data_IF_365718521867
#
_entry.id   IF_365718521867
#
_cell.length_a   1.000
_cell.length_b   1.000
_cell.length_c   1.000
_cell.angle_alpha   90.00
_cell.angle_beta   90.00
_cell.angle_gamma   90.00
#
_symmetry.space_group_name_H-M   'P 1'
#
loop_
_entity.id
_entity.type
_entity.pdbx_description
1 polymer ?
#
# COMPACT_ATOMS: atom_id res chain seq x y z
N UNK A 1 -20.48 13.30 2.39
CA UNK A 1 -20.75 12.03 1.53
C UNK A 1 -20.86 12.12 -0.10
N UNK A 2 -19.50 11.75 -0.40
CA UNK A 2 -19.60 11.62 -2.52
C UNK A 2 -19.72 10.44 -2.58
N UNK A 3 -20.52 10.65 -4.11
CA UNK A 3 -21.62 9.11 -4.49
C UNK A 3 -21.14 8.82 -5.70
N UNK A 4 -20.06 9.88 -6.51
CA UNK A 4 -19.20 8.99 -7.08
C UNK A 4 -17.47 9.28 -7.31
N UNK A 5 -16.77 8.57 -7.96
CA UNK A 5 -15.18 8.61 -7.92
C UNK A 5 -15.04 9.95 -8.23
N UNK A 6 -15.74 10.23 -9.02
CA UNK A 6 -15.13 12.31 -9.22
C UNK A 6 -15.27 12.96 -8.14
N UNK A 7 -16.33 13.23 -7.56
CA UNK A 7 -16.37 13.80 -6.30
C UNK A 7 -15.34 13.20 -5.10
N UNK A 8 -15.38 12.15 -4.94
CA UNK A 8 -14.64 11.58 -4.14
C UNK A 8 -12.86 11.43 -4.58
N UNK A 9 -12.40 12.17 -5.53
CA UNK A 9 -11.12 12.47 -5.81
C UNK A 9 -10.82 13.68 -5.79
N UNK A 10 -12.05 14.41 -5.96
CA UNK A 10 -12.15 16.32 -6.25
C UNK A 10 -11.64 16.99 -4.44
N UNK A 11 -12.41 15.55 -3.54
CA UNK A 11 -12.93 15.85 -2.48
C UNK A 11 -11.44 15.84 -1.22
N UNK A 12 -10.39 15.08 -1.88
CA UNK A 12 -8.90 14.57 -1.45
C UNK A 12 -7.79 15.83 -2.04
N UNK A 13 -6.88 16.64 -0.78
CA UNK A 13 -6.13 17.35 -1.15
C UNK A 13 -4.74 16.98 -1.77
N UNK A 14 -4.03 17.52 -2.76
CA UNK A 14 -3.34 17.06 -3.41
C UNK A 14 -1.74 16.98 -2.70
N UNK A 15 -0.76 16.02 -2.71
CA UNK A 15 -0.85 14.82 -3.76
C UNK A 15 -1.80 14.02 -2.93
N UNK A 16 -2.53 13.49 -3.91
CA UNK A 16 -3.74 12.52 -3.20
C UNK A 16 -3.48 11.57 -2.77
N UNK A 17 -3.76 10.93 -1.85
CA UNK A 17 -3.61 9.31 -1.51
C UNK A 17 -4.36 8.37 -0.85
N UNK A 18 -4.51 8.02 -1.92
CA UNK A 18 -5.59 7.10 -1.85
C UNK A 18 -5.32 5.27 -1.80
N UNK A 19 -6.21 4.59 -1.00
CA UNK A 19 -5.79 3.07 -0.40
C UNK A 19 -6.92 2.23 -1.14
N UNK A 20 -6.37 1.24 -1.98
CA UNK A 20 -7.48 0.59 -2.71
C UNK A 20 -7.59 -0.77 -1.60
N UNK A 21 -8.64 -1.21 -0.99
CA UNK A 21 -8.91 -2.26 -0.04
C UNK A 21 -9.62 -3.24 -0.89
N UNK A 22 -9.08 -3.41 -1.99
CA UNK A 22 -10.28 -4.60 -2.82
C UNK A 22 -9.64 -6.15 -3.32
N UNK A 23 -10.42 -6.86 -4.03
CA UNK A 23 -9.40 -8.13 -4.04
C UNK A 23 -9.02 -8.04 -4.97
N UNK A 24 -7.41 -8.85 -4.84
CA UNK A 24 -6.73 -8.97 -5.83
C UNK A 24 -7.07 -8.61 -7.39
N UNK A 25 -6.25 -8.36 -8.21
CA UNK A 25 -6.17 -9.07 -9.65
C UNK A 25 -6.86 -8.46 -10.26
N UNK A 26 -7.95 -8.78 -11.29
CA UNK A 26 -8.95 -7.59 -12.00
C UNK A 26 -9.90 -6.84 -11.17
N UNK A 27 -10.28 -6.79 -10.39
CA UNK A 27 -10.74 -5.69 -9.57
C UNK A 27 -10.17 -4.77 -9.25
N UNK A 28 -8.64 -5.16 -8.58
CA UNK A 28 -7.98 -3.54 -8.43
C UNK A 28 -7.42 -3.12 -10.06
N UNK A 29 -7.35 -4.19 -11.09
CA UNK A 29 -7.00 -3.27 -12.52
C UNK A 29 -8.32 -1.88 -12.19
N UNK A 30 -9.20 -2.77 -12.62
CA UNK A 30 -10.67 -1.92 -12.55
C UNK A 30 -10.85 -1.07 -11.86
N UNK A 31 -10.36 -0.79 -10.27
CA UNK A 31 -10.61 0.08 -9.39
C UNK A 31 -9.29 1.59 -10.41
N UNK A 32 -8.23 0.77 -10.14
CA UNK A 32 -7.33 1.78 -10.92
C UNK A 32 -7.18 2.56 -12.34
N UNK A 33 -8.72 1.65 -13.20
CA UNK A 33 -8.86 2.24 -14.52
C UNK A 33 -10.11 3.56 -14.54
N UNK A 34 -10.43 3.11 -13.27
CA UNK A 34 -11.93 4.15 -13.26
C UNK A 34 -11.19 5.42 -12.11
N UNK A 35 -10.00 5.14 -11.51
CA UNK A 35 -9.64 6.49 -10.64
C UNK A 35 -8.92 7.12 -11.87
N UNK A 36 -8.01 6.67 -12.86
CA UNK A 36 -6.91 7.09 -13.23
C UNK A 36 -7.42 8.34 -14.02
N UNK A 37 -8.84 9.06 -14.64
CA UNK A 37 -9.24 9.84 -15.54
C UNK A 37 -9.52 10.65 -14.37
N UNK A 38 -9.48 10.92 -13.62
CA UNK A 38 -9.53 11.78 -12.03
C UNK A 38 -8.63 12.41 -11.58
N UNK A 39 -7.37 11.36 -11.45
CA UNK A 39 -5.61 11.66 -10.99
C UNK A 39 -4.87 12.31 -11.41
N UNK A 40 -4.21 13.24 -10.74
CA UNK A 40 -2.93 14.25 -11.47
C UNK A 40 -1.58 13.88 -11.13
N UNK A 41 -0.87 14.34 -12.01
CA UNK A 41 0.60 14.08 -12.20
C UNK A 41 0.98 14.21 -10.61
N UNK A 42 1.72 12.89 -9.80
CA UNK A 42 2.37 13.08 -8.33
C UNK A 42 1.19 12.32 -7.51
N UNK A 43 0.24 12.18 -7.70
CA UNK A 43 -0.98 11.65 -6.55
C UNK A 43 -0.19 10.31 -6.76
N UNK A 44 -0.72 9.45 -5.58
CA UNK A 44 -0.36 8.22 -4.98
C UNK A 44 -1.48 7.15 -4.85
N UNK A 45 -1.30 6.10 -5.75
CA UNK A 45 -2.03 4.91 -5.22
C UNK A 45 -1.23 4.16 -4.53
N UNK A 46 -2.64 3.16 -3.47
CA UNK A 46 -1.60 2.91 -2.83
C UNK A 46 -2.53 1.39 -3.09
N UNK A 47 -1.96 0.00 -3.50
CA UNK A 47 -2.64 -1.41 -3.07
C UNK A 47 -2.50 -1.65 -1.70
N UNK A 48 -3.05 -2.06 -1.29
CA UNK A 48 -3.27 -3.02 0.38
C UNK A 48 -3.79 -3.88 0.07
N UNK A 49 -4.25 -4.47 -1.17
CA UNK A 49 -4.73 -5.98 -1.41
C UNK A 49 -3.58 -7.26 -1.29
N UNK A 50 -4.55 -8.54 -1.53
CA UNK A 50 -3.10 -9.61 -1.23
C UNK A 50 -2.44 -9.97 -2.60
N UNK A 51 -1.71 -8.97 -3.37
CA UNK A 51 -1.97 -8.56 -4.59
C UNK A 51 -0.40 -9.90 -4.77
N UNK A 52 -0.11 -10.29 -5.86
CA UNK A 52 0.79 -11.14 -6.34
C UNK A 52 2.14 -10.15 -7.30
N UNK A 53 3.15 -9.92 -6.28
CA UNK A 53 4.26 -8.97 -6.86
C UNK A 53 4.47 -8.75 -7.89
N UNK A 54 4.69 -9.79 -9.18
CA UNK A 54 4.62 -9.18 -10.40
C UNK A 54 3.69 -7.95 -11.15
N UNK A 55 2.50 -8.51 -10.28
CA UNK A 55 1.09 -7.83 -10.88
C UNK A 55 1.30 -6.47 -10.80
N UNK A 56 1.83 -6.04 -9.16
CA UNK A 56 2.16 -4.98 -8.50
C UNK A 56 3.39 -3.82 -9.50
N UNK A 57 4.25 -4.79 -10.11
CA UNK A 57 5.73 -4.26 -10.55
C UNK A 57 4.98 -4.05 -12.43
N UNK A 58 3.82 -4.82 -12.97
CA UNK A 58 3.21 -4.15 -13.98
C UNK A 58 2.52 -2.59 -13.67
N UNK A 59 1.89 -3.27 -12.81
CA UNK A 59 0.75 -1.20 -12.61
C UNK A 59 1.86 -0.55 -12.44
N UNK A 60 2.92 -0.86 -11.60
CA UNK A 60 3.76 0.56 -11.40
C UNK A 60 4.51 1.17 -12.30
N UNK A 61 4.99 -0.05 -13.58
CA UNK A 61 5.41 0.78 -14.59
C UNK A 61 4.35 1.43 -15.48
N UNK A 62 3.22 1.06 -15.31
CA UNK A 62 2.25 1.07 -16.39
C UNK A 62 1.42 2.74 -15.84
N UNK A 63 1.28 2.98 -14.94
CA UNK A 63 1.36 4.35 -14.28
C UNK A 63 2.55 5.70 -14.26
N UNK A 64 3.79 4.61 -14.19
CA UNK A 64 4.43 5.93 -14.17
C UNK A 64 4.26 6.66 -15.50
N UNK A 65 4.34 6.06 -16.46
CA UNK A 65 3.87 6.57 -18.12
C UNK A 65 2.79 8.10 -17.21
N UNK A 66 2.05 8.18 -16.79
CA UNK A 66 1.27 8.85 -15.84
C UNK A 66 1.47 9.92 -15.00
N UNK A 67 2.67 9.68 -14.37
CA UNK A 67 3.11 10.36 -13.22
C UNK A 67 2.61 10.05 -12.18
N UNK A 68 1.73 9.14 -12.18
CA UNK A 68 1.33 8.47 -10.74
C UNK A 68 2.11 7.83 -10.08
N UNK A 69 2.41 7.94 -9.02
CA UNK A 69 2.92 7.01 -7.98
C UNK A 69 2.12 5.98 -7.19
N UNK A 70 2.87 4.68 -7.52
CA UNK A 70 2.41 2.96 -7.25
C UNK A 70 2.93 2.52 -5.91
N UNK A 71 2.35 2.84 -5.01
CA UNK A 71 2.97 2.03 -3.74
C UNK A 71 2.37 0.17 -3.33
N UNK A 72 2.79 -0.91 -3.45
CA UNK A 72 2.32 -1.84 -3.47
C UNK A 72 2.59 -2.29 -2.06
N UNK A 73 1.57 -2.45 -0.86
CA UNK A 73 1.56 -2.73 0.51
C UNK A 73 1.20 -3.81 1.04
N UNK A 74 1.50 -4.62 1.55
CA UNK A 74 1.74 -5.50 2.00
C UNK A 74 0.79 -5.38 3.44
N UNK A 75 -0.03 -5.72 3.98
CA UNK A 75 -0.78 -5.64 4.90
C UNK A 75 -1.04 -6.95 5.68
N UNK A 76 -1.05 -7.58 6.90
CA UNK A 76 -0.75 -8.83 7.60
C UNK A 76 -1.35 -8.22 8.87
N UNK A 77 -2.37 -9.54 9.32
CA UNK A 77 -2.58 -9.86 10.64
C UNK A 77 -3.96 -9.61 11.06
N UNK A 78 -5.02 -10.43 10.19
CA UNK A 78 -6.25 -10.67 10.00
C UNK A 78 -6.98 -9.87 10.58
N UNK A 79 -8.27 -10.17 11.04
CA UNK A 79 -9.13 -9.63 11.77
C UNK A 79 -8.43 -9.00 13.36
N UNK A 80 -7.76 -9.42 13.81
CA UNK A 80 -6.95 -8.73 15.08
C UNK A 80 -5.92 -7.53 14.50
N UNK A 81 -5.17 -7.44 13.43
CA UNK A 81 -4.48 -6.77 12.97
C UNK A 81 -5.47 -5.28 12.35
N UNK A 82 -6.49 -5.71 12.17
CA UNK A 82 -7.29 -4.34 11.49
C UNK A 82 -8.10 -4.13 12.68
N UNK A 83 -7.94 -4.64 14.08
CA UNK A 83 -8.68 -3.94 15.24
C UNK A 83 -7.66 -3.30 16.17
N UNK A 84 -6.32 -4.05 16.67
CA UNK A 84 -5.40 -3.38 16.78
C UNK A 84 -4.13 -3.03 16.18
N UNK A 85 -4.17 -3.08 15.08
CA UNK A 85 -3.54 -2.38 13.99
C UNK A 85 -2.02 -3.18 13.55
N UNK A 86 -2.50 -3.49 12.13
CA UNK A 86 -2.07 -4.17 11.19
C UNK A 86 0.27 -4.61 10.97
N UNK A 87 0.40 -4.74 10.59
CA UNK A 87 1.92 -4.85 10.12
C UNK A 87 1.79 -4.49 8.34
N UNK A 88 2.72 -3.23 8.30
CA UNK A 88 2.61 -3.23 6.57
C UNK A 88 3.93 -2.75 6.08
N UNK A 89 4.24 -3.59 5.22
CA UNK A 89 4.96 -3.78 4.21
C UNK A 89 4.97 -2.92 2.81
N UNK A 90 5.51 -1.61 3.09
CA UNK A 90 5.13 -0.19 1.75
C UNK A 90 6.28 -1.11 0.85
N UNK A 91 5.83 -0.74 -0.32
CA UNK A 91 7.21 -0.63 -1.79
C UNK A 91 6.98 -0.01 -2.75
N UNK A 92 8.06 0.57 -3.15
CA UNK A 92 7.00 1.61 -4.34
C UNK A 92 7.74 2.53 -4.68
N UNK A 93 7.63 4.19 -4.96
CA UNK A 93 8.62 4.91 -5.15
C UNK A 93 9.12 5.72 -3.50
N UNK A 94 9.89 5.59 -3.24
CA UNK A 94 10.93 6.62 -1.88
C UNK A 94 9.99 7.72 -1.46
N UNK A 95 9.84 8.14 -2.32
CA UNK A 95 9.49 9.57 -2.37
C UNK A 95 8.04 10.02 -2.12
N UNK A 96 7.54 9.20 -2.65
CA UNK A 96 6.14 8.60 -2.62
C UNK A 96 5.67 8.16 -1.25
N UNK A 97 6.71 7.16 -0.52
CA UNK A 97 6.59 6.51 0.68
C UNK A 97 6.68 7.55 1.68
N UNK A 98 7.67 8.56 1.80
CA UNK A 98 7.80 9.67 2.56
C UNK A 98 6.23 10.25 2.93
N UNK A 99 5.85 10.27 1.48
CA UNK A 99 4.68 11.44 1.93
C UNK A 99 3.25 10.48 2.90
N UNK A 100 3.64 9.02 2.91
CA UNK A 100 2.15 8.27 3.39
C UNK A 100 3.04 7.63 4.83
N UNK A 101 4.24 7.69 4.77
CA UNK A 101 4.85 7.01 6.23
C UNK A 101 4.40 7.19 7.46
N UNK A 102 4.09 8.93 7.82
CA UNK A 102 3.02 9.28 8.51
C UNK A 102 2.13 8.44 9.56
N UNK A 103 1.59 8.93 8.62
CA UNK A 103 -0.22 7.52 8.18
C UNK A 103 -0.31 6.21 8.73
N UNK A 104 1.25 5.72 8.11
CA UNK A 104 1.24 4.45 8.07
C UNK A 104 1.93 3.80 9.86
N UNK A 105 3.08 4.67 10.15
CA UNK A 105 3.25 4.94 11.51
C UNK A 105 2.06 4.90 12.68
N UNK A 106 0.71 5.47 12.37
CA UNK A 106 0.14 5.75 12.96
C UNK A 106 -0.78 4.84 13.17
N UNK A 107 -1.24 4.28 12.35
CA UNK A 107 -2.04 3.14 11.70
C UNK A 107 -1.63 1.89 12.30
N UNK A 108 -0.75 1.30 11.74
CA UNK A 108 0.64 -0.07 12.41
C UNK A 108 0.05 -0.16 13.54
N UNK A 109 0.15 -1.64 14.12
CA UNK A 109 0.39 -2.33 14.99
C UNK A 109 1.70 -1.40 16.06
N UNK A 110 1.86 -1.74 17.14
CA UNK A 110 2.74 -1.58 17.74
C UNK A 110 3.70 -2.41 18.20
N UNK A 111 4.78 -2.39 17.84
CA UNK A 111 5.83 -3.76 18.60
C UNK A 111 5.65 -3.68 20.35
N UNK A 112 5.05 -4.94 20.88
CA UNK A 112 5.37 -5.01 22.51
C UNK A 112 6.41 -4.83 23.32
N UNK A 113 7.49 -4.32 22.82
CA UNK A 113 8.70 -4.18 22.98
C UNK A 113 9.78 -3.20 23.37
N UNK A 114 9.30 -2.09 22.44
CA UNK A 114 9.39 -0.79 22.35
C UNK A 114 8.58 -0.16 21.67
N UNK A 115 7.54 -0.02 21.95
CA UNK A 115 6.54 0.76 21.51
C UNK A 115 5.99 1.30 19.62
N UNK A 116 7.65 1.05 18.93
CA UNK A 116 7.12 1.37 17.86
C UNK A 116 6.54 0.88 16.39
N UNK A 117 6.10 1.16 15.75
CA UNK A 117 4.89 1.18 14.49
C UNK A 117 5.51 0.04 13.97
N UNK A 118 4.96 -1.46 13.79
CA UNK A 118 5.29 -2.35 12.50
C UNK A 118 4.84 -2.07 11.49
N UNK A 119 5.40 -1.03 10.92
CA UNK A 119 5.71 -0.69 9.58
C UNK A 119 7.11 -0.56 8.85
N UNK A 120 8.06 -0.79 8.16
CA UNK A 120 9.12 -0.82 7.63
C UNK A 120 9.09 -0.49 5.76
N UNK A 121 9.57 0.31 5.46
CA UNK A 121 9.63 0.44 3.39
C UNK A 121 10.74 -0.56 3.07
N UNK A 122 10.00 -1.60 3.05
CA UNK A 122 10.63 -2.80 1.95
C UNK A 122 11.82 -2.69 0.85
N UNK A 123 11.68 -1.56 -0.24
CA UNK A 123 12.15 -1.31 -1.38
C UNK A 123 11.50 -0.97 -2.33
N UNK A 124 11.71 -0.90 -3.17
CA UNK A 124 11.25 -0.23 -4.38
C UNK A 124 10.57 -1.09 -5.29
N UNK A 125 9.10 -0.73 -6.14
CA UNK A 125 8.51 -1.64 -6.93
C UNK A 125 6.97 -2.31 -5.85
N UNK A 126 7.53 -3.74 -6.75
CA UNK A 126 6.84 -5.03 -5.69
C UNK A 126 7.36 -5.15 -4.91
N UNK A 127 8.59 -4.63 -4.14
CA UNK A 127 9.14 -5.20 -2.65
C UNK A 127 8.24 -5.62 -1.49
N UNK A 128 6.88 -4.47 -1.62
CA UNK A 128 6.24 -4.67 -0.07
C UNK A 128 5.23 -6.11 -0.38
N UNK A 129 4.56 -6.35 -1.72
CA UNK A 129 3.84 -7.76 -1.94
C UNK A 129 5.04 -8.90 -1.76
N UNK A 130 5.80 -8.33 -2.34
CA UNK A 130 6.94 -9.52 -2.31
C UNK A 130 7.32 -10.09 -1.16
N UNK A 131 7.38 -9.23 0.07
CA UNK A 131 8.35 -9.75 1.47
C UNK A 131 6.99 -10.28 1.75
N UNK A 132 5.67 -9.35 2.02
CA UNK A 132 4.26 -10.39 2.53
C UNK A 132 4.03 -11.70 1.84
N UNK A 133 4.09 -11.85 0.84
CA UNK A 133 3.67 -13.29 0.13
C UNK A 133 4.66 -14.19 -0.54
N UNK A 134 6.19 -13.61 0.10
CA UNK A 134 7.45 -14.39 -0.09
C UNK A 134 7.72 -15.88 0.80
N UNK A 135 8.43 -16.91 0.56
CA UNK A 135 8.59 -18.52 1.14
C UNK A 135 8.19 -17.86 2.21
N UNK A 136 7.96 -19.16 3.33
CA UNK A 136 7.41 -18.89 4.49
C UNK A 136 8.80 -19.24 5.49
N UNK A 137 9.88 -19.01 4.93
CA UNK A 137 11.30 -18.89 5.97
C UNK A 137 11.42 -17.58 6.19
N UNK A 138 10.85 -16.79 5.45
CA UNK A 138 10.98 -15.33 5.20
C UNK A 138 10.35 -15.04 6.56
N UNK A 139 8.76 -15.37 6.70
CA UNK A 139 7.82 -15.13 7.35
C UNK A 139 7.95 -15.70 8.84
N UNK A 140 8.78 -16.78 9.04
CA UNK A 140 9.11 -16.90 10.30
C UNK A 140 10.80 -15.90 10.30
N UNK A 141 11.95 -15.65 9.55
CA UNK A 141 12.35 -14.72 10.57
C UNK A 141 11.78 -13.30 10.65
N UNK A 142 10.32 -12.87 10.41
CA UNK A 142 9.69 -11.82 10.45
C UNK A 142 9.52 -12.26 12.04
N UNK A 143 8.74 -12.99 12.07
CA UNK A 143 8.63 -13.75 13.97
C UNK A 143 9.24 -13.22 14.54
N UNK A 144 10.96 -13.82 14.41
CA UNK A 144 11.61 -12.95 15.13
C UNK A 144 12.69 -11.67 15.07
N UNK A 145 12.10 -11.16 14.19
CA UNK A 145 12.06 -9.16 14.23
C UNK A 145 11.39 -8.67 15.21
N UNK A 146 10.16 -9.13 15.57
CA UNK A 146 9.24 -8.38 16.67
C UNK A 146 8.09 -7.56 15.96
N UNK A 147 7.68 -7.97 15.06
CA UNK A 147 6.58 -7.39 14.60
C UNK A 147 5.56 -8.12 13.98
#
# INVERSE_FOLDING_TARGET
>A
LTKTIEEFVAAIEKPRRIMLMVQAGPATDATIQALLPHLDKGDILIDGGNTHFPDTMRRNAELADSGINFIGTGVSGGEKGALEGPSIMPGGQKEAYDLIAPIFEQIAGKAPQDGKPCVAYMGPNGAGHYVKNGPQWYRVWRHATHC
#
